data_IF_693260314013
#
_entry.id   IF_693260314013
#
_cell.length_a   1.000
_cell.length_b   1.000
_cell.length_c   1.000
_cell.angle_alpha   90.00
_cell.angle_beta   90.00
_cell.angle_gamma   90.00
#
_symmetry.space_group_name_H-M   'P 1'
#
loop_
_entity.id
_entity.type
_entity.pdbx_description
1 polymer ?
#
# COMPACT_ATOMS: atom_id res chain seq x y z
N UNK A 1 21.29 26.45 -0.31
CA UNK A 1 21.10 24.60 0.56
C UNK A 1 22.69 24.09 -0.08
N UNK A 2 22.97 23.49 1.12
CA UNK A 2 24.17 22.75 0.88
C UNK A 2 24.01 21.10 1.43
N UNK A 3 24.72 20.57 0.60
CA UNK A 3 24.68 19.03 1.57
C UNK A 3 25.70 19.12 2.18
N UNK A 4 25.02 18.20 3.37
CA UNK A 4 25.25 17.92 4.41
C UNK A 4 25.87 16.88 4.71
N UNK A 5 25.30 15.51 4.68
CA UNK A 5 25.79 14.30 4.52
C UNK A 5 25.03 13.47 3.91
N UNK A 6 25.25 12.00 3.57
CA UNK A 6 24.35 11.05 3.16
C UNK A 6 24.33 10.19 3.87
N UNK A 7 22.45 10.05 4.04
CA UNK A 7 22.15 8.56 4.61
C UNK A 7 22.12 7.43 4.04
N UNK A 8 22.08 6.35 4.69
CA UNK A 8 21.26 4.89 3.79
C UNK A 8 20.31 4.87 4.45
N UNK A 9 19.09 4.74 3.74
CA UNK A 9 17.79 3.96 4.24
C UNK A 9 17.37 2.52 3.20
N UNK A 10 16.31 1.75 3.73
CA UNK A 10 16.41 0.48 3.23
C UNK A 10 14.54 0.40 3.13
N UNK A 11 14.34 0.23 2.01
CA UNK A 11 13.56 0.43 1.04
C UNK A 11 12.69 -0.98 0.97
N UNK A 12 11.20 -1.76 1.32
CA UNK A 12 11.08 -2.45 0.52
C UNK A 12 10.48 -2.64 -1.00
N UNK A 13 10.77 -3.45 -2.00
CA UNK A 13 9.81 -3.23 -3.11
C UNK A 13 9.18 -4.51 -3.61
N UNK A 14 8.76 -4.55 -4.76
CA UNK A 14 7.78 -5.38 -5.40
C UNK A 14 8.73 -6.76 -5.28
N UNK A 15 8.35 -7.77 -5.37
CA UNK A 15 8.84 -9.14 -5.17
C UNK A 15 9.41 -9.10 -6.44
N UNK A 16 10.75 -10.25 -6.58
CA UNK A 16 11.44 -10.84 -7.99
C UNK A 16 11.24 -12.24 -8.02
N UNK A 17 10.14 -12.58 -8.55
CA UNK A 17 10.32 -14.58 -8.78
C UNK A 17 10.25 -15.05 -6.87
N UNK A 18 9.48 -14.60 -6.66
CA UNK A 18 8.95 -15.00 -5.01
C UNK A 18 9.88 -14.60 -3.90
N UNK A 19 10.88 -13.49 -3.69
CA UNK A 19 12.06 -13.00 -3.39
C UNK A 19 11.77 -11.66 -3.33
N UNK A 20 11.97 -11.53 -1.73
CA UNK A 20 11.79 -10.17 -1.27
C UNK A 20 12.72 -9.48 -2.06
N UNK A 21 12.59 -8.14 -2.37
CA UNK A 21 13.10 -7.05 -2.96
C UNK A 21 13.90 -6.25 -1.69
N UNK A 22 14.73 -5.72 -1.36
CA UNK A 22 14.76 -4.44 -0.37
C UNK A 22 15.67 -3.85 -1.13
N UNK A 23 15.69 -2.38 -1.54
CA UNK A 23 16.11 -1.36 -1.76
C UNK A 23 17.16 -0.51 -0.83
N UNK A 24 18.90 -0.40 -1.69
CA UNK A 24 19.81 0.30 -0.48
C UNK A 24 19.74 1.98 -0.76
N UNK A 25 18.95 2.61 -0.79
CA UNK A 25 18.58 3.98 -1.21
C UNK A 25 19.89 4.84 -0.30
N UNK A 26 20.56 5.66 -0.80
CA UNK A 26 21.64 6.49 -0.69
C UNK A 26 21.17 7.84 -1.06
N UNK A 27 20.47 8.77 0.06
CA UNK A 27 19.71 9.59 0.44
C UNK A 27 20.60 10.80 0.32
N UNK A 28 20.16 11.74 0.11
CA UNK A 28 21.34 13.41 0.50
C UNK A 28 20.66 13.95 1.53
N UNK A 29 21.37 14.65 2.90
CA UNK A 29 20.90 15.34 4.17
C UNK A 29 21.29 16.96 3.44
N UNK A 30 20.32 17.86 3.85
CA UNK A 30 21.14 19.20 3.65
C UNK A 30 20.65 19.89 4.37
N UNK A 31 21.63 21.39 4.66
CA UNK A 31 21.44 21.90 5.29
C UNK A 31 20.14 23.21 4.72
N UNK A 32 19.55 23.73 5.51
CA UNK A 32 18.72 25.06 4.74
C UNK A 32 20.03 26.15 5.68
N UNK A 33 20.12 26.78 4.47
CA UNK A 33 21.11 28.28 4.51
C UNK A 33 20.08 29.55 4.93
N UNK A 34 18.78 29.21 5.38
CA UNK A 34 18.10 30.36 5.83
C UNK A 34 17.96 30.66 7.18
N UNK A 35 18.15 31.86 7.63
CA UNK A 35 18.28 32.17 9.52
C UNK A 35 17.12 31.87 9.94
N UNK A 36 16.05 32.29 9.33
CA UNK A 36 14.50 32.38 10.18
C UNK A 36 13.95 30.09 9.50
N UNK A 37 14.95 29.90 9.32
CA UNK A 37 14.35 28.56 9.02
C UNK A 37 13.45 27.40 9.77
N UNK A 38 12.56 26.87 10.20
CA UNK A 38 11.93 25.98 11.62
C UNK A 38 12.74 24.92 11.20
N UNK A 39 13.68 24.41 10.01
CA UNK A 39 14.27 23.12 9.53
C UNK A 39 15.41 23.13 9.18
N UNK A 40 16.47 23.20 10.15
CA UNK A 40 17.59 23.71 9.78
C UNK A 40 18.30 21.96 8.81
N UNK A 41 17.72 20.82 9.25
CA UNK A 41 17.98 19.87 8.17
C UNK A 41 16.85 19.10 8.11
N UNK A 42 16.82 18.67 6.70
CA UNK A 42 16.20 18.06 5.84
C UNK A 42 16.70 16.30 4.99
N UNK A 43 15.78 15.89 4.59
CA UNK A 43 16.38 14.72 3.83
C UNK A 43 15.74 15.39 2.39
N UNK A 44 16.82 14.69 1.52
CA UNK A 44 16.04 14.41 0.13
C UNK A 44 15.03 13.53 0.12
N UNK A 45 13.67 14.25 -0.94
CA UNK A 45 12.46 13.69 -0.77
C UNK A 45 12.37 12.69 -2.16
N UNK A 46 12.09 12.21 -2.33
CA UNK A 46 11.34 10.98 -3.53
C UNK A 46 10.25 11.10 -3.30
N UNK A 47 9.51 11.86 -3.77
CA UNK A 47 7.95 11.50 -3.37
C UNK A 47 7.62 10.61 -4.85
N UNK A 48 7.79 10.96 -5.79
CA UNK A 48 7.54 9.68 -7.23
C UNK A 48 7.88 8.28 -6.96
N UNK A 49 8.69 7.94 -6.19
CA UNK A 49 8.62 6.87 -5.92
C UNK A 49 8.54 6.08 -4.35
N UNK A 50 8.73 7.06 -3.28
CA UNK A 50 8.75 6.78 -2.13
C UNK A 50 8.36 7.76 -0.82
N UNK A 51 7.06 7.85 -0.73
CA UNK A 51 6.94 8.82 0.15
C UNK A 51 7.56 9.16 1.45
N UNK A 52 7.23 10.30 2.24
CA UNK A 52 7.87 10.85 2.99
C UNK A 52 7.23 9.90 4.13
N UNK A 53 8.94 9.27 4.76
CA UNK A 53 8.57 8.37 6.01
C UNK A 53 8.52 6.54 5.54
N UNK A 54 8.01 6.46 4.19
CA UNK A 54 7.50 5.04 3.95
C UNK A 54 8.53 4.52 4.04
N UNK A 55 8.20 2.81 4.26
CA UNK A 55 9.34 1.77 4.38
C UNK A 55 8.89 0.68 3.18
N UNK A 56 8.29 1.41 2.48
CA UNK A 56 7.87 0.29 1.08
C UNK A 56 7.78 1.75 -0.27
N UNK A 57 8.24 1.20 -1.47
CA UNK A 57 8.23 2.02 -2.72
C UNK A 57 6.63 2.51 -2.40
N UNK A 58 6.55 2.94 -3.26
CA UNK A 58 4.84 3.62 -4.03
C UNK A 58 4.17 2.61 -4.77
N UNK A 59 5.21 1.83 -5.18
CA UNK A 59 4.46 1.02 -6.21
C UNK A 59 4.31 -0.34 -5.58
N UNK A 60 4.62 -0.36 -4.70
CA UNK A 60 4.31 -1.37 -3.87
C UNK A 60 3.12 -1.15 -2.52
N UNK A 61 3.02 0.01 -2.69
CA UNK A 61 1.59 0.91 -1.35
C UNK A 61 0.57 0.49 -2.46
N UNK A 62 0.41 0.82 -3.75
CA UNK A 62 -1.08 0.76 -4.35
C UNK A 62 -0.98 -0.87 -5.14
N UNK A 63 0.03 -2.11 -5.21
CA UNK A 63 -0.75 -2.73 -5.35
C UNK A 63 -1.01 -3.63 -4.31
N UNK A 64 -0.97 -3.16 -2.63
CA UNK A 64 -1.15 -3.80 -1.80
C UNK A 64 -3.03 -2.89 -1.57
N UNK A 65 -2.89 -1.64 -2.03
CA UNK A 65 -3.98 -1.07 -2.39
C UNK A 65 -4.96 -1.77 -2.51
N UNK A 66 -4.93 -2.26 -3.92
CA UNK A 66 -5.23 -2.50 -4.87
C UNK A 66 -6.20 -3.54 -4.52
N UNK A 67 -5.30 -4.75 -4.44
CA UNK A 67 -5.53 -6.07 -3.61
C UNK A 67 -6.16 -6.21 -2.14
N UNK A 68 -6.09 -5.20 -1.79
CA UNK A 68 -7.21 -4.30 -0.25
C UNK A 68 -8.40 -4.35 -0.79
N UNK A 69 -8.84 -3.62 -1.67
CA UNK A 69 -10.37 -2.84 -1.93
C UNK A 69 -10.42 -3.54 -2.71
N UNK A 70 -10.16 -4.74 -3.39
CA UNK A 70 -10.41 -5.69 -4.27
C UNK A 70 -11.54 -7.01 -3.56
N UNK A 71 -10.49 -7.19 -1.81
CA UNK A 71 -10.70 -8.39 -1.52
C UNK A 71 -10.88 -8.08 0.06
N UNK A 72 -11.52 -8.87 1.26
CA UNK A 72 -11.33 -8.67 2.19
C UNK A 72 -9.71 -9.04 2.90
N UNK A 73 -9.66 -9.05 4.14
CA UNK A 73 -8.69 -8.44 5.15
C UNK A 73 -7.54 -10.07 4.87
N UNK A 74 -8.39 -11.25 4.94
CA UNK A 74 -8.01 -12.72 4.82
C UNK A 74 -7.89 -12.97 3.21
N UNK A 75 -8.69 -13.13 2.66
CA UNK A 75 -8.53 -13.25 1.38
C UNK A 75 -7.28 -12.27 0.24
N UNK A 76 -7.17 -10.85 0.67
CA UNK A 76 -6.37 -9.97 -0.04
C UNK A 76 -4.94 -10.70 0.88
N UNK A 77 -4.92 -10.34 1.68
CA UNK A 77 -3.36 -11.68 2.10
C UNK A 77 -2.85 -12.59 1.98
N UNK A 78 -4.13 -13.82 1.46
CA UNK A 78 -3.66 -14.92 0.49
C UNK A 78 -3.59 -14.69 -0.65
N UNK A 79 -4.56 -13.52 -1.46
CA UNK A 79 -4.42 -13.02 -2.67
C UNK A 79 -2.90 -12.88 -3.26
N UNK A 80 -2.52 -11.75 -1.86
CA UNK A 80 -1.31 -11.47 -2.32
C UNK A 80 0.04 -12.59 -1.80
N UNK A 81 -0.20 -13.13 -1.34
CA UNK A 81 0.71 -14.46 -1.45
C UNK A 81 1.58 -15.14 -2.36
N UNK A 82 0.24 -14.81 -3.27
CA UNK A 82 -0.07 -15.93 -4.68
C UNK A 82 1.13 -15.09 -6.04
N UNK A 83 0.83 -13.51 -5.84
CA UNK A 83 1.91 -12.52 -6.50
C UNK A 83 3.07 -11.96 -5.56
N UNK A 84 3.84 -12.75 -4.54
CA UNK A 84 4.89 -13.07 -3.73
C UNK A 84 4.60 -12.05 -2.71
N UNK A 85 4.08 -11.34 -2.56
CA UNK A 85 3.96 -10.32 -1.19
C UNK A 85 3.29 -10.91 0.10
N UNK A 86 4.36 -11.02 0.62
CA UNK A 86 3.58 -11.51 2.60
C UNK A 86 3.56 -9.97 2.73
N UNK A 87 2.09 -10.39 3.65
CA UNK A 87 1.07 -9.24 4.47
C UNK A 87 -0.07 -10.05 5.01
N UNK A 88 0.19 -9.42 6.52
CA UNK A 88 -0.59 -9.48 7.10
C UNK A 88 -1.89 -9.39 7.08
N UNK A 89 -3.05 -9.75 7.11
CA UNK A 89 -4.51 -9.59 7.36
C UNK A 89 -4.48 -8.34 7.43
N UNK A 90 -3.97 -7.80 9.11
CA UNK A 90 -4.25 -6.90 10.35
C UNK A 90 -3.56 -5.33 8.85
N UNK A 91 -2.58 -6.09 8.63
CA UNK A 91 -1.59 -5.10 7.58
C UNK A 91 -1.93 -4.18 6.76
N UNK A 92 -2.69 -5.25 5.94
CA UNK A 92 -3.68 -4.64 4.64
C UNK A 92 -4.59 -3.82 5.12
N UNK A 93 -5.57 -3.94 6.17
CA UNK A 93 -6.68 -3.69 6.44
C UNK A 93 -6.25 -2.18 7.12
N UNK A 94 -5.23 -2.12 7.61
CA UNK A 94 -4.99 -0.92 7.96
C UNK A 94 -4.34 -0.01 7.06
N UNK A 95 -3.41 -0.76 6.36
CA UNK A 95 -3.16 -0.05 5.00
C UNK A 95 -4.67 0.87 4.30
N UNK A 96 -5.87 -0.23 3.78
CA UNK A 96 -6.77 0.11 3.20
C UNK A 96 -7.72 1.45 4.61
N UNK A 97 -7.80 1.32 5.22
CA UNK A 97 -8.23 2.45 6.15
C UNK A 97 -7.49 3.59 6.50
N UNK A 98 -6.09 3.55 5.90
CA UNK A 98 -5.70 4.69 6.07
C UNK A 98 -5.01 5.49 4.70
N UNK A 99 -6.20 5.41 3.89
CA UNK A 99 -6.51 5.72 2.15
C UNK A 99 -7.36 6.89 2.72
N UNK A 100 -7.14 8.09 1.75
CA UNK A 100 -8.38 9.03 1.68
C UNK A 100 -9.65 8.04 2.21
N UNK A 101 -10.62 8.27 2.03
CA UNK A 101 -12.11 8.11 2.12
C UNK A 101 -12.33 9.14 0.86
N UNK A 102 -13.27 8.46 -0.52
CA UNK A 102 -13.87 9.50 -1.41
C UNK A 102 -14.88 10.21 -1.03
N UNK A 103 -14.70 11.61 -1.22
CA UNK A 103 -16.09 12.51 -0.76
C UNK A 103 -17.16 11.85 -0.64
N UNK A 104 -18.03 11.77 0.36
CA UNK A 104 -19.15 11.72 0.20
C UNK A 104 -20.01 11.64 -0.59
N UNK A 105 -20.78 11.25 -1.59
CA UNK A 105 -21.72 11.71 -2.66
C UNK A 105 -22.57 10.73 -1.69
N UNK A 106 -24.05 11.85 -1.37
CA UNK A 106 -25.33 11.35 -0.86
C UNK A 106 -25.59 10.18 -1.40
N UNK A 107 -26.22 8.98 -0.65
CA UNK A 107 -26.15 7.78 -0.89
C UNK A 107 -27.70 7.49 -0.83
N UNK A 108 -28.59 8.04 -1.41
CA UNK A 108 -29.94 8.00 -1.66
C UNK A 108 -30.44 6.48 -1.21
N UNK A 109 -30.10 5.91 -1.45
CA UNK A 109 -30.06 4.22 -1.40
C UNK A 109 -29.03 3.29 -1.28
N UNK A 110 -29.20 2.76 0.45
CA UNK A 110 -28.37 2.00 0.92
C UNK A 110 -28.83 0.09 0.69
N UNK A 111 -28.91 -0.13 0.24
CA UNK A 111 -29.05 -1.87 -0.32
C UNK A 111 -28.94 -2.90 0.48
N UNK A 112 -29.43 -3.88 1.04
CA UNK A 112 -28.58 -4.97 1.64
C UNK A 112 -28.80 -5.90 0.58
N UNK A 113 -26.78 -6.04 0.27
CA UNK A 113 -26.49 -6.99 -0.62
C UNK A 113 -25.74 -8.36 0.07
N UNK A 114 -27.38 -8.88 0.58
CA UNK A 114 -26.83 -10.28 1.66
C UNK A 114 -28.10 -11.00 0.86
N UNK A 115 -27.25 -11.81 -0.40
CA UNK A 115 -28.09 -12.75 -1.19
C UNK A 115 -27.37 -13.09 -2.22
N UNK A 116 -27.03 -14.34 -2.38
CA UNK A 116 -26.87 -15.38 -3.42
C UNK A 116 -25.21 -16.02 -3.41
N UNK A 117 -24.85 -16.42 -2.60
CA UNK A 117 -24.03 -17.53 -2.14
C UNK A 117 -24.60 -19.26 -1.59
N UNK A 118 -24.97 -19.52 -2.85
CA UNK A 118 -25.43 -21.02 -2.55
C UNK A 118 -26.69 -22.04 -3.19
N UNK A 119 -27.19 -22.23 -4.36
CA UNK A 119 -28.18 -22.91 -4.32
C UNK A 119 -27.73 -23.84 -6.07
N UNK A 120 -26.61 -25.18 -6.08
CA UNK A 120 -26.01 -25.71 -6.97
C UNK A 120 -26.74 -26.70 -6.09
N UNK A 121 -27.94 -27.35 -7.15
CA UNK A 121 -29.00 -28.61 -6.56
C UNK A 121 -29.86 -29.02 -7.65
N UNK A 122 -29.74 -29.92 -8.36
CA UNK A 122 -30.78 -30.75 -9.37
C UNK A 122 -31.02 -29.85 -10.17
N UNK A 123 -30.66 -30.71 -11.31
CA UNK A 123 -31.46 -31.22 -12.44
C UNK A 123 -30.86 -32.81 -12.89
N UNK A 124 -30.88 -33.38 -12.46
CA UNK A 124 -31.66 -34.96 -12.77
C UNK A 124 -32.98 -35.16 -13.08
N UNK A 125 -33.29 -35.37 -14.61
CA UNK A 125 -34.20 -36.29 -14.35
C UNK A 125 -35.48 -36.05 -15.12
N UNK A 126 -35.64 -35.70 -16.59
CA UNK A 126 -36.32 -36.70 -17.40
C UNK A 126 -36.26 -37.32 -18.48
N UNK A 127 -36.48 -38.35 -18.61
CA UNK A 127 -36.67 -39.40 -19.48
C UNK A 127 -37.63 -40.20 -19.26
#
# INVERSE_FOLDING_TARGET
MRVHSRYRRTVGALYWEGRRVVLSLLVRKFFCDTPQCPRLIFTERLPDFIELWARITNRLCHSLEAIGFAASREVGSRLASHVWISVPPTTLLRRIMACPTPVPQVVSHVGSMISRFGEAENMERFS
#
